data_IF_584049539203
#
_entry.id   IF_584049539203
#
_cell.length_a   1.000
_cell.length_b   1.000
_cell.length_c   1.000
_cell.angle_alpha   90.00
_cell.angle_beta   90.00
_cell.angle_gamma   90.00
#
_symmetry.space_group_name_H-M   'P 1'
#
loop_
_entity.id
_entity.type
_entity.pdbx_description
1 polymer ?
#
# COMPACT_ATOMS: atom_id res chain seq x y z
N UNK A 1 -7.71 21.60 -1.35
CA UNK A 1 -8.64 20.64 -2.15
C UNK A 1 -7.95 19.28 -1.93
N UNK A 2 -8.92 18.14 -1.21
CA UNK A 2 -8.12 16.90 -0.79
C UNK A 2 -8.58 16.46 -1.98
N UNK A 3 -8.01 16.30 -2.60
CA UNK A 3 -8.36 15.24 -3.85
C UNK A 3 -8.20 13.46 -3.27
N UNK A 4 -9.43 12.87 -2.77
CA UNK A 4 -9.51 11.54 -2.42
C UNK A 4 -9.40 10.90 -3.39
N UNK A 5 -7.80 10.61 -3.84
CA UNK A 5 -7.49 9.39 -4.97
C UNK A 5 -7.69 8.20 -4.26
N UNK A 6 -8.08 7.40 -4.35
CA UNK A 6 -8.17 5.81 -3.90
C UNK A 6 -8.07 5.04 -4.73
N UNK A 7 -6.92 3.98 -4.79
CA UNK A 7 -6.68 3.20 -5.28
C UNK A 7 -6.90 1.61 -5.04
N UNK A 8 -7.79 0.55 -5.80
CA UNK A 8 -7.99 -0.47 -5.27
C UNK A 8 -6.87 -1.20 -5.03
N UNK A 9 -7.28 -2.46 -4.64
CA UNK A 9 -6.31 -3.75 -4.52
C UNK A 9 -5.50 -3.97 -5.33
N UNK A 10 -6.61 -4.06 -6.61
CA UNK A 10 -5.85 -4.73 -7.76
C UNK A 10 -4.52 -3.90 -8.09
N UNK A 11 -5.09 -2.52 -8.48
CA UNK A 11 -4.22 -1.69 -8.81
C UNK A 11 -2.91 -1.29 -8.13
N UNK A 12 -3.28 -1.35 -6.61
CA UNK A 12 -2.27 -1.75 -5.84
C UNK A 12 -0.98 -2.63 -6.38
N UNK A 13 -1.63 -3.97 -6.31
CA UNK A 13 -0.68 -5.32 -6.61
C UNK A 13 -0.14 -5.43 -8.05
N UNK A 14 -0.91 -4.43 -8.61
CA UNK A 14 0.01 -4.22 -10.10
C UNK A 14 1.03 -3.40 -10.63
N UNK A 15 0.72 -2.28 -9.29
CA UNK A 15 1.55 -1.44 -9.12
C UNK A 15 3.14 -1.75 -8.79
N UNK A 16 2.49 -2.39 -7.43
CA UNK A 16 4.02 -3.46 -6.98
C UNK A 16 4.36 -4.10 -6.84
N UNK A 17 3.65 -5.23 -8.46
CA UNK A 17 3.86 -6.25 -8.99
C UNK A 17 4.28 -7.13 -7.99
N UNK A 18 3.14 -7.45 -7.29
CA UNK A 18 3.30 -8.68 -5.97
C UNK A 18 1.94 -8.92 -5.65
N UNK A 19 1.67 -10.17 -5.60
CA UNK A 19 -0.09 -10.39 -5.25
C UNK A 19 -0.80 -9.92 -4.93
N UNK A 20 -2.31 -10.11 -4.69
CA UNK A 20 -3.23 -9.13 -3.86
C UNK A 20 -3.08 -9.81 -2.40
N UNK A 21 -2.48 -11.02 -2.74
CA UNK A 21 -2.36 -11.88 -1.11
C UNK A 21 -1.46 -11.57 -0.29
N UNK A 22 0.27 -11.34 -0.93
CA UNK A 22 0.84 -10.11 -0.41
C UNK A 22 0.52 -9.09 0.12
N UNK A 23 -0.31 -8.68 -0.82
CA UNK A 23 -0.45 -7.11 0.12
C UNK A 23 -1.54 -7.24 1.58
N UNK A 24 -2.43 -8.55 1.21
CA UNK A 24 -2.81 -8.87 2.64
C UNK A 24 -2.25 -9.20 3.18
N UNK A 25 -1.65 -9.59 3.77
CA UNK A 25 -0.37 -9.99 4.01
C UNK A 25 0.69 -9.11 5.25
N UNK A 26 1.18 -8.06 4.06
CA UNK A 26 1.59 -6.72 4.55
C UNK A 26 0.79 -6.02 5.01
N UNK A 27 -0.50 -6.11 5.22
CA UNK A 27 -1.67 -5.12 6.01
C UNK A 27 -1.46 -5.68 7.33
N UNK A 28 -1.35 -6.84 7.66
CA UNK A 28 -1.53 -7.73 8.84
C UNK A 28 -0.09 -7.11 9.40
N UNK A 29 0.95 -7.72 8.77
CA UNK A 29 2.26 -7.24 9.25
C UNK A 29 2.60 -6.59 9.67
N UNK A 30 2.95 -5.25 8.67
CA UNK A 30 3.12 -4.16 8.15
C UNK A 30 2.14 -2.96 9.56
N UNK A 31 2.40 -2.62 10.49
CA UNK A 31 1.33 -1.54 10.93
C UNK A 31 1.82 -0.24 10.08
N UNK A 32 2.88 -0.30 9.44
CA UNK A 32 2.78 1.10 9.11
C UNK A 32 2.08 1.01 7.60
N UNK A 33 1.61 -0.31 7.27
CA UNK A 33 0.89 -0.29 5.90
C UNK A 33 -0.95 0.71 5.35
N UNK A 34 -0.42 1.25 4.64
CA UNK A 34 -1.86 1.76 4.39
C UNK A 34 -3.17 1.48 5.04
N UNK A 35 -4.22 2.11 6.06
CA UNK A 35 -5.10 1.47 6.52
C UNK A 35 -6.32 1.31 5.13
N UNK A 36 -6.70 0.10 5.32
CA UNK A 36 -7.96 -0.11 3.90
C UNK A 36 -8.96 0.25 4.04
N UNK A 37 -9.86 1.24 3.00
CA UNK A 37 -10.52 1.90 3.31
C UNK A 37 -12.21 1.65 2.55
N UNK A 38 -13.02 0.78 3.01
CA UNK A 38 -14.14 0.20 2.63
C UNK A 38 -14.85 1.14 1.62
N UNK A 39 -15.01 0.92 0.36
CA UNK A 39 -15.90 1.94 0.07
C UNK A 39 -17.40 1.50 -0.59
N UNK A 40 -17.73 0.11 -0.83
CA UNK A 40 -18.66 -0.45 -0.84
C UNK A 40 -18.58 -2.06 -0.04
N UNK A 41 -19.76 -2.73 0.06
CA UNK A 41 -20.07 -3.85 0.39
C UNK A 41 -19.06 -5.12 0.20
N UNK A 42 -18.36 -5.12 -0.96
CA UNK A 42 -17.40 -6.20 -1.39
C UNK A 42 -15.88 -5.63 -1.92
N UNK A 43 -15.72 -3.73 -1.86
CA UNK A 43 -14.56 -3.24 -2.64
C UNK A 43 -14.12 -2.31 -1.16
N UNK A 44 -13.05 -2.64 -1.30
CA UNK A 44 -11.54 -2.74 -0.39
C UNK A 44 -10.83 -1.38 -1.28
N UNK A 45 -10.28 -0.65 -0.63
CA UNK A 45 -9.46 0.68 -1.54
C UNK A 45 -8.52 1.12 -0.64
N UNK A 46 -7.28 1.48 -1.22
CA UNK A 46 -6.04 2.45 0.10
C UNK A 46 -6.29 3.57 -0.55
N UNK A 47 -5.65 4.74 0.48
CA UNK A 47 -5.71 5.91 -0.39
C UNK A 47 -4.29 6.23 -0.77
N UNK A 48 -4.03 6.69 -1.59
CA UNK A 48 -3.18 6.54 -3.07
C UNK A 48 -1.92 7.59 -2.13
N UNK A 49 -2.23 8.50 -1.45
CA UNK A 49 -1.19 8.61 -0.77
C UNK A 49 -0.82 8.55 0.07
N UNK A 50 -0.99 7.49 0.98
CA UNK A 50 -0.77 7.07 2.29
C UNK A 50 0.05 5.87 1.48
N UNK A 51 -0.30 5.51 0.47
CA UNK A 51 0.85 4.10 -0.17
C UNK A 51 1.65 4.82 -0.89
N UNK A 52 2.04 6.01 -1.10
CA UNK A 52 2.90 6.91 -1.78
C UNK A 52 4.03 7.07 -0.21
N UNK A 53 3.42 7.65 0.68
CA UNK A 53 4.48 7.64 1.93
C UNK A 53 4.73 6.72 2.70
N UNK A 54 4.09 5.54 2.76
CA UNK A 54 4.52 3.75 2.67
C UNK A 54 5.85 3.56 1.92
N UNK A 55 6.03 3.97 0.59
CA UNK A 55 6.28 3.36 0.01
C UNK A 55 7.76 4.46 -0.14
N UNK A 56 7.59 5.74 0.15
CA UNK A 56 8.43 6.53 0.33
C UNK A 56 9.55 5.93 1.90
N UNK A 57 8.92 5.74 3.06
CA UNK A 57 9.24 5.24 4.32
C UNK A 57 10.12 4.19 3.94
N UNK A 58 9.64 3.04 3.53
CA UNK A 58 10.50 2.12 2.56
C UNK A 58 11.61 1.72 1.92
N UNK A 59 11.57 3.21 0.89
CA UNK A 59 12.67 3.54 -0.11
C UNK A 59 14.13 3.83 1.25
N UNK A 60 13.84 4.64 1.89
CA UNK A 60 14.83 5.04 2.88
C UNK A 60 15.16 3.90 3.60
N UNK A 61 14.42 2.62 4.49
CA UNK A 61 14.42 1.64 4.33
C UNK A 61 15.40 0.65 4.13
N UNK A 62 14.65 0.87 2.66
CA UNK A 62 15.77 -0.31 1.81
C UNK A 62 17.27 0.23 1.43
N UNK A 63 17.16 1.60 0.97
CA UNK A 63 18.84 1.79 1.16
C UNK A 63 19.78 1.34 2.41
N UNK A 64 19.13 0.82 2.87
CA UNK A 64 20.22 -0.11 4.18
C UNK A 64 20.08 -1.79 4.09
N UNK A 65 19.96 -1.94 3.41
CA UNK A 65 19.96 -3.30 3.13
C UNK A 65 20.30 -4.14 1.80
N UNK A 66 20.33 -3.21 0.94
CA UNK A 66 21.36 -4.04 -0.08
C UNK A 66 22.87 -4.06 -0.60
N UNK A 67 23.26 -3.53 0.56
CA UNK A 67 24.87 -2.89 0.79
C UNK A 67 25.53 -3.83 1.95
N UNK A 68 25.13 -4.84 2.68
CA UNK A 68 25.79 -5.91 3.79
C UNK A 68 25.75 -7.80 2.39
#
# INVERSE_FOLDING_TARGET
MSNLNIIRIQDLADRLSVSRQTIWRLSKTDPNFPPKVRLTGQCVGFREQQVESWLESKTEAETEEVAA
#
